data_IF_881218367973
#
_entry.id   IF_881218367973
#
_cell.length_a   1.000
_cell.length_b   1.000
_cell.length_c   1.000
_cell.angle_alpha   90.00
_cell.angle_beta   90.00
_cell.angle_gamma   90.00
#
_symmetry.space_group_name_H-M   'P 1'
#
loop_
_entity.id
_entity.type
_entity.pdbx_description
1 polymer ?
#
# COMPACT_ATOMS: atom_id res chain seq x y z
N UNK A 1 38.11 -24.49 2.31
CA UNK A 1 38.09 -23.11 2.60
C UNK A 1 36.95 -22.35 1.90
N UNK A 2 36.89 -22.17 0.42
CA UNK A 2 35.67 -20.89 0.30
C UNK A 2 34.33 -21.35 0.66
N UNK A 3 33.93 -22.73 1.09
CA UNK A 3 32.54 -23.20 0.68
C UNK A 3 32.14 -22.51 2.61
N UNK A 4 32.97 -22.55 3.41
CA UNK A 4 33.20 -21.90 4.83
C UNK A 4 32.81 -20.21 4.67
N UNK A 5 33.59 -19.10 3.78
CA UNK A 5 33.57 -18.35 3.91
C UNK A 5 32.16 -17.53 3.24
N UNK A 6 31.56 -18.30 2.03
CA UNK A 6 30.23 -17.98 1.93
C UNK A 6 29.39 -18.27 3.02
N UNK A 7 29.26 -19.79 3.29
CA UNK A 7 28.22 -19.31 5.00
C UNK A 7 28.39 -18.14 6.09
N UNK A 8 29.66 -17.81 6.32
CA UNK A 8 29.87 -17.04 7.37
C UNK A 8 29.43 -15.72 7.06
N UNK A 9 29.78 -15.37 5.69
CA UNK A 9 29.22 -14.00 4.92
C UNK A 9 27.50 -13.79 4.83
N UNK A 10 26.73 -15.19 4.62
CA UNK A 10 25.51 -14.94 4.64
C UNK A 10 24.70 -14.99 5.57
N UNK A 11 25.13 -15.41 6.77
CA UNK A 11 24.58 -15.75 8.03
C UNK A 11 25.02 -14.32 9.08
N UNK A 12 25.90 -13.21 8.54
CA UNK A 12 26.27 -11.89 9.00
C UNK A 12 24.99 -11.07 8.09
N UNK A 13 24.88 -11.53 6.94
CA UNK A 13 24.00 -10.76 6.16
C UNK A 13 22.74 -10.21 6.68
N UNK A 14 22.62 -11.82 7.15
CA UNK A 14 20.87 -12.18 7.63
C UNK A 14 20.83 -11.75 9.17
N UNK A 15 21.64 -11.65 10.02
CA UNK A 15 21.68 -11.04 11.20
C UNK A 15 21.64 -9.39 11.29
N UNK A 16 22.37 -8.81 10.27
CA UNK A 16 22.23 -7.55 10.00
C UNK A 16 20.87 -6.90 9.47
N UNK A 17 20.50 -7.66 8.43
CA UNK A 17 18.94 -7.52 8.03
C UNK A 17 17.58 -7.38 9.16
N UNK A 18 18.05 -8.32 10.38
CA UNK A 18 16.73 -8.74 11.27
C UNK A 18 17.48 -7.34 11.80
N UNK A 19 18.55 -6.95 12.36
CA UNK A 19 18.80 -6.04 13.33
C UNK A 19 18.15 -4.37 12.65
N UNK A 20 18.23 -4.48 11.62
CA UNK A 20 17.56 -3.16 10.77
C UNK A 20 16.38 -3.50 11.09
N UNK A 21 15.94 -4.44 10.56
CA UNK A 21 13.99 -4.69 10.47
C UNK A 21 13.76 -4.53 12.13
N UNK A 22 14.26 -5.45 13.14
CA UNK A 22 14.08 -4.83 14.39
C UNK A 22 14.05 -3.24 15.15
N UNK A 23 14.97 -2.65 14.07
CA UNK A 23 15.22 -1.25 14.90
C UNK A 23 14.00 -0.22 14.14
N UNK A 24 13.49 -0.49 12.73
CA UNK A 24 12.55 0.14 12.63
C UNK A 24 11.00 0.00 12.94
N UNK A 25 11.03 -1.37 13.46
CA UNK A 25 9.80 -1.83 14.20
C UNK A 25 10.00 -1.09 15.29
N UNK A 26 10.82 -0.92 15.89
CA UNK A 26 10.89 -0.47 17.37
C UNK A 26 10.89 1.25 17.49
N UNK A 27 11.67 1.66 16.46
CA UNK A 27 11.44 3.06 16.37
C UNK A 27 9.80 3.37 15.40
N UNK A 28 9.34 2.53 14.49
CA UNK A 28 7.95 2.22 13.69
C UNK A 28 6.81 2.60 15.10
N UNK A 29 7.38 1.41 16.42
CA UNK A 29 5.93 1.33 17.61
C UNK A 29 6.56 2.88 17.99
N UNK A 30 7.10 3.21 18.76
CA UNK A 30 7.70 4.67 19.59
C UNK A 30 6.85 5.79 18.46
N UNK A 31 7.10 5.94 17.32
CA UNK A 31 6.24 6.95 16.53
C UNK A 31 4.65 6.69 16.32
N UNK A 32 4.33 5.45 16.38
CA UNK A 32 3.18 4.93 16.55
C UNK A 32 2.13 5.18 17.83
N UNK A 33 2.91 4.47 19.06
CA UNK A 33 2.46 4.92 20.11
C UNK A 33 2.70 6.54 20.55
N UNK A 34 4.05 7.44 19.91
CA UNK A 34 3.37 8.66 20.59
C UNK A 34 1.63 9.23 19.99
N UNK A 35 2.18 8.96 18.62
CA UNK A 35 0.96 9.65 17.55
C UNK A 35 -0.05 9.10 17.92
N UNK A 36 -0.91 7.81 18.66
CA UNK A 36 -2.00 7.36 19.10
C UNK A 36 -2.21 8.50 20.34
N UNK A 37 -1.07 8.11 21.08
CA UNK A 37 -1.46 8.86 22.87
C UNK A 37 -1.84 10.49 22.32
N UNK A 38 -0.55 10.89 21.39
CA UNK A 38 -1.07 12.28 20.74
C UNK A 38 -2.62 12.74 20.76
N UNK A 39 -2.94 11.50 19.58
CA UNK A 39 -4.56 11.83 19.14
C UNK A 39 -5.41 11.25 19.95
N UNK A 40 -5.05 10.60 21.15
CA UNK A 40 -6.03 10.09 21.98
C UNK A 40 -6.96 11.15 22.81
N UNK A 41 -5.38 11.92 23.33
CA UNK A 41 -5.75 13.00 24.20
C UNK A 41 -6.08 14.17 23.12
N UNK A 42 -6.01 14.48 21.99
CA UNK A 42 -7.09 15.55 21.70
C UNK A 42 -8.10 15.19 21.02
N UNK A 43 -8.07 14.07 20.82
CA UNK A 43 -10.04 13.40 20.56
C UNK A 43 -10.73 12.88 21.80
N UNK A 44 -9.97 13.04 23.02
CA UNK A 44 -10.64 12.45 24.07
C UNK A 44 -10.94 11.01 23.96
N UNK A 45 -10.19 10.54 23.22
CA UNK A 45 -10.66 8.67 23.33
C UNK A 45 -9.94 8.16 24.80
N UNK A 46 -11.25 7.38 24.94
CA UNK A 46 -11.09 6.90 26.40
C UNK A 46 -10.10 5.79 26.39
N UNK A 47 -9.34 5.55 27.42
CA UNK A 47 -8.01 4.69 27.44
C UNK A 47 -8.73 2.97 27.05
N UNK A 48 -9.59 2.40 27.47
CA UNK A 48 -10.16 1.42 27.71
C UNK A 48 -10.44 1.06 25.91
N UNK A 49 -10.21 1.85 24.95
CA UNK A 49 -10.47 2.10 23.54
C UNK A 49 -9.05 2.37 22.65
N UNK A 50 -8.10 3.10 23.09
CA UNK A 50 -6.84 4.18 23.01
C UNK A 50 -5.77 2.75 23.06
N UNK A 51 -6.02 2.11 24.24
CA UNK A 51 -4.61 0.99 24.35
C UNK A 51 -4.91 -0.23 23.38
N UNK A 52 -5.94 -0.79 23.51
CA UNK A 52 -6.33 -2.04 22.56
C UNK A 52 -6.54 -1.73 21.29
N UNK A 53 -7.14 -0.58 20.60
CA UNK A 53 -6.96 0.01 19.09
C UNK A 53 -5.32 -0.12 18.50
N UNK A 54 -4.65 1.22 19.41
CA UNK A 54 -2.73 1.02 19.79
C UNK A 54 -2.06 -0.41 18.87
N UNK A 55 -2.69 -1.32 20.44
CA UNK A 55 -1.90 -2.72 20.31
C UNK A 55 -2.21 -3.13 18.69
N UNK A 56 -2.97 -2.99 18.32
CA UNK A 56 -3.61 -3.58 17.23
C UNK A 56 -3.04 -3.36 15.60
N UNK A 57 -2.34 -1.80 16.02
CA UNK A 57 -1.77 -1.30 15.03
C UNK A 57 0.18 -1.67 14.75
N UNK A 58 -0.04 -1.58 16.22
CA UNK A 58 1.59 -1.93 16.60
C UNK A 58 1.89 -3.17 15.98
N UNK A 59 1.00 -4.12 16.63
CA UNK A 59 1.27 -5.80 15.91
C UNK A 59 1.18 -5.92 14.07
N UNK A 60 -0.01 -5.05 13.74
CA UNK A 60 0.09 -4.91 12.70
C UNK A 60 1.26 -4.85 11.71
N UNK A 61 2.21 -3.67 12.29
CA UNK A 61 3.56 -2.92 12.01
C UNK A 61 4.46 -3.39 11.55
N UNK A 62 5.14 -4.53 11.87
CA UNK A 62 6.16 -5.77 11.53
C UNK A 62 5.31 -6.51 10.23
N UNK A 63 4.11 -6.99 10.72
CA UNK A 63 3.63 -7.29 9.66
C UNK A 63 3.87 -6.87 8.42
N UNK A 64 3.27 -5.77 8.15
CA UNK A 64 3.30 -4.45 6.86
C UNK A 64 4.71 -4.19 6.80
N UNK A 65 5.70 -3.89 7.32
CA UNK A 65 7.27 -4.29 7.01
C UNK A 65 8.09 -5.55 6.07
N UNK A 66 7.55 -6.60 6.53
CA UNK A 66 8.09 -7.67 6.39
C UNK A 66 8.40 -8.22 4.59
N UNK A 67 6.99 -7.57 3.88
CA UNK A 67 7.62 -7.55 2.30
C UNK A 67 8.39 -6.98 1.78
N UNK A 68 9.12 -5.64 3.08
CA UNK A 68 10.02 -5.05 2.15
C UNK A 68 11.16 -5.06 2.55
N UNK A 69 11.57 -6.07 3.05
CA UNK A 69 12.65 -7.18 3.59
C UNK A 69 12.95 -7.87 3.21
N UNK A 70 13.87 -8.28 1.77
CA UNK A 70 13.66 -9.62 0.79
C UNK A 70 13.98 -10.85 1.44
N UNK A 71 15.58 -10.45 2.70
CA UNK A 71 16.08 -11.62 3.16
C UNK A 71 15.38 -12.39 4.22
N UNK A 72 14.45 -11.20 5.05
CA UNK A 72 13.29 -12.01 5.77
C UNK A 72 12.19 -12.63 5.40
N UNK A 73 11.81 -12.10 4.24
CA UNK A 73 10.75 -12.34 3.45
C UNK A 73 11.33 -13.94 2.95
N UNK A 74 12.40 -13.98 2.18
CA UNK A 74 13.10 -15.46 1.50
C UNK A 74 13.10 -16.62 2.98
N UNK A 75 13.54 -15.93 4.17
CA UNK A 75 13.07 -16.74 5.37
C UNK A 75 11.82 -17.30 5.29
N UNK A 76 10.66 -16.71 5.76
CA UNK A 76 9.11 -17.02 5.85
C UNK A 76 9.07 -17.67 4.67
N UNK A 77 9.02 -17.89 3.27
CA UNK A 77 9.04 -18.21 2.35
C UNK A 77 9.32 -19.59 2.03
N UNK A 78 10.63 -20.14 3.03
CA UNK A 78 11.60 -21.14 3.10
C UNK A 78 10.10 -22.54 4.09
N UNK A 79 9.35 -21.43 4.92
CA UNK A 79 8.19 -22.58 5.26
C UNK A 79 7.48 -23.44 4.63
N UNK A 80 7.74 -23.19 3.45
CA UNK A 80 7.04 -24.00 2.37
C UNK A 80 5.54 -23.00 2.15
N UNK A 81 4.93 -22.99 0.83
CA UNK A 81 3.79 -22.29 0.34
C UNK A 81 2.43 -22.38 1.38
N UNK A 82 1.73 -23.66 1.79
CA UNK A 82 0.93 -23.64 2.50
C UNK A 82 1.22 -23.63 3.59
N UNK A 83 2.21 -22.97 4.39
CA UNK A 83 3.01 -22.87 6.09
C UNK A 83 2.51 -21.11 6.02
N UNK A 84 3.42 -20.88 4.96
CA UNK A 84 3.47 -19.05 5.02
C UNK A 84 1.85 -18.45 4.90
N UNK A 85 1.29 -19.50 3.63
CA UNK A 85 -0.21 -19.13 3.61
C UNK A 85 -1.02 -19.04 4.99
N UNK A 86 -1.44 -19.79 5.62
CA UNK A 86 -1.93 -19.98 6.79
C UNK A 86 -1.10 -19.39 7.93
N UNK A 87 0.01 -18.83 8.16
CA UNK A 87 0.66 -17.74 8.86
C UNK A 87 -0.07 -16.59 8.32
N UNK A 88 -0.04 -16.19 7.16
CA UNK A 88 -0.45 -15.08 6.84
C UNK A 88 -1.72 -14.82 6.90
N UNK A 89 -2.80 -15.51 6.95
CA UNK A 89 -4.41 -15.51 7.51
C UNK A 89 -4.07 -15.72 9.03
N UNK A 90 -3.79 -16.40 9.93
CA UNK A 90 -3.02 -15.84 11.69
C UNK A 90 -2.62 -14.87 11.74
N UNK A 91 -2.23 -14.15 11.09
CA UNK A 91 -1.55 -12.96 11.30
C UNK A 91 -2.77 -12.13 10.91
N UNK A 92 -3.38 -11.98 10.21
CA UNK A 92 -4.18 -11.39 9.28
C UNK A 92 -5.49 -10.97 10.21
N UNK A 93 -5.75 -12.31 11.02
CA UNK A 93 -6.92 -12.08 12.33
C UNK A 93 -6.71 -11.78 13.55
N UNK A 94 -5.35 -11.47 13.94
CA UNK A 94 -4.82 -11.14 15.32
C UNK A 94 -4.72 -9.77 15.58
N UNK A 95 -4.51 -9.20 14.48
CA UNK A 95 -5.18 -7.29 15.07
C UNK A 95 -6.57 -6.89 15.37
N UNK A 96 -7.46 -7.91 14.85
CA UNK A 96 -8.91 -7.89 14.60
C UNK A 96 -9.29 -8.14 15.94
N UNK A 97 -8.58 -9.30 16.60
CA UNK A 97 -9.25 -10.00 17.92
C UNK A 97 -8.64 -8.93 19.00
N UNK A 98 -7.33 -8.46 19.30
CA UNK A 98 -6.90 -7.48 19.61
C UNK A 98 -7.08 -6.24 19.72
N UNK A 99 -8.42 -6.08 19.19
CA UNK A 99 -9.05 -4.73 19.39
C UNK A 99 -10.41 -5.03 19.70
N UNK A 100 -10.77 -5.42 18.96
CA UNK A 100 -12.48 -5.81 19.06
C UNK A 100 -13.16 -6.78 20.86
N UNK A 101 -11.86 -7.52 20.62
CA UNK A 101 -12.34 -8.03 22.01
C UNK A 101 -12.70 -7.34 23.23
N UNK A 102 -10.97 -7.14 24.07
CA UNK A 102 -11.59 -6.22 24.92
C UNK A 102 -12.31 -4.74 24.96
N UNK A 103 -12.67 -4.13 23.66
CA UNK A 103 -13.38 -3.14 23.17
C UNK A 103 -15.16 -3.58 23.36
N UNK A 104 -15.42 -4.69 23.33
CA UNK A 104 -16.36 -5.38 23.29
C UNK A 104 -17.25 -5.37 21.36
N UNK A 105 -16.62 -5.01 21.05
CA UNK A 105 -17.08 -4.80 19.12
C UNK A 105 -16.80 -5.61 18.68
N UNK A 106 -16.52 -7.57 19.14
CA UNK A 106 -16.24 -8.32 18.50
C UNK A 106 -17.64 -9.14 18.22
N UNK A 107 -17.59 -8.93 16.46
CA UNK A 107 -18.43 -9.80 15.66
C UNK A 107 -18.44 -11.61 15.03
N UNK A 108 -18.66 -12.41 15.10
CA UNK A 108 -18.38 -13.24 14.69
C UNK A 108 -18.66 -13.36 13.24
N UNK A 109 -19.42 -12.86 12.51
CA UNK A 109 -19.89 -12.45 11.11
C UNK A 109 -18.36 -11.82 10.58
N UNK A 110 -18.34 -10.66 11.42
CA UNK A 110 -16.88 -9.86 10.16
C UNK A 110 -15.56 -10.65 10.87
N UNK A 111 -15.80 -11.59 12.06
CA UNK A 111 -14.28 -12.28 12.25
C UNK A 111 -14.39 -13.81 10.72
N UNK A 112 -15.26 -13.74 10.42
CA UNK A 112 -15.59 -14.92 9.65
C UNK A 112 -15.65 -14.91 8.27
N UNK A 113 -16.05 -13.47 7.95
CA UNK A 113 -15.62 -12.56 6.71
C UNK A 113 -14.00 -11.93 6.65
N UNK A 114 -13.36 -11.61 7.22
CA UNK A 114 -12.10 -11.37 7.74
C UNK A 114 -11.35 -12.88 7.03
N UNK A 115 -11.93 -13.76 8.01
CA UNK A 115 -11.20 -14.67 7.89
C UNK A 115 -10.77 -15.56 6.19
N UNK A 116 -11.94 -15.36 5.58
CA UNK A 116 -12.24 -15.50 4.16
C UNK A 116 -11.76 -14.94 3.44
N UNK A 117 -11.55 -13.55 3.82
CA UNK A 117 -10.67 -12.65 2.60
C UNK A 117 -9.35 -12.70 2.77
N UNK A 118 -9.10 -12.84 3.87
CA UNK A 118 -7.21 -13.35 4.13
C UNK A 118 -7.10 -14.61 3.68
N UNK A 119 -8.05 -15.83 3.77
CA UNK A 119 -7.61 -16.87 2.91
C UNK A 119 -7.62 -16.93 1.98
N UNK A 120 -8.25 -16.38 0.96
CA UNK A 120 -8.96 -16.27 -0.52
C UNK A 120 -7.31 -15.58 -1.13
N UNK A 121 -7.02 -14.03 -0.65
CA UNK A 121 -6.00 -13.73 -0.81
C UNK A 121 -4.61 -14.85 -0.71
N UNK A 122 -4.42 -15.21 0.54
CA UNK A 122 -3.01 -15.82 0.97
C UNK A 122 -2.89 -17.30 0.02
N UNK A 123 -3.49 -17.83 0.18
CA UNK A 123 -4.22 -19.33 -0.47
C UNK A 123 -4.02 -19.29 -2.38
N UNK A 124 -4.50 -18.04 -2.65
CA UNK A 124 -4.53 -17.25 -3.98
C UNK A 124 -3.65 -18.29 -5.06
N UNK A 125 -2.20 -18.24 -4.83
CA UNK A 125 -1.27 -18.71 -5.36
C UNK A 125 -0.80 -20.12 -5.38
N UNK A 126 -1.58 -20.56 -4.06
CA UNK A 126 -1.36 -22.18 -3.49
C UNK A 126 -1.86 -22.95 -4.35
N UNK A 127 -3.34 -22.18 -4.60
CA UNK A 127 -4.16 -23.16 -5.40
C UNK A 127 -4.52 -23.21 -6.93
N UNK A 128 -4.48 -21.70 -7.38
CA UNK A 128 -4.43 -21.51 -8.68
C UNK A 128 -3.12 -21.03 -9.24
N UNK A 129 -3.06 -21.33 -10.88
CA UNK A 129 -1.73 -20.79 -11.68
C UNK A 129 -1.18 -20.00 -11.73
N UNK A 130 0.00 -20.01 -11.79
CA UNK A 130 0.91 -18.56 -12.28
C UNK A 130 0.71 -18.44 -13.81
N UNK A 131 -0.37 -17.93 -14.06
CA UNK A 131 -0.48 -17.27 -15.06
C UNK A 131 -1.13 -16.18 -15.42
N UNK A 132 -1.32 -15.40 -16.59
CA UNK A 132 -1.83 -13.75 -16.86
C UNK A 132 -3.35 -14.13 -16.51
N UNK A 133 -4.38 -14.75 -16.99
CA UNK A 133 -5.71 -15.07 -16.14
C UNK A 133 -5.69 -14.91 -14.88
N UNK A 134 -4.93 -15.67 -13.96
CA UNK A 134 -4.76 -16.21 -12.88
C UNK A 134 -4.10 -14.53 -11.75
N UNK A 135 -3.16 -14.04 -12.51
CA UNK A 135 -3.20 -12.52 -12.09
C UNK A 135 -4.22 -11.26 -12.41
N UNK A 136 -4.95 -11.40 -13.27
CA UNK A 136 -6.21 -10.56 -13.61
C UNK A 136 -7.10 -10.41 -12.64
N UNK A 137 -7.51 -11.99 -12.37
CA UNK A 137 -8.34 -12.34 -11.79
C UNK A 137 -8.11 -11.70 -9.88
N UNK A 138 -6.76 -11.97 -9.66
CA UNK A 138 -6.43 -11.79 -8.63
C UNK A 138 -6.29 -10.06 -8.00
N UNK A 139 -5.76 -9.46 -8.94
CA UNK A 139 -6.27 -7.85 -8.76
C UNK A 139 -7.62 -7.33 -9.06
N UNK A 140 -8.92 -8.27 -9.79
CA UNK A 140 -9.95 -7.82 -9.58
C UNK A 140 -10.50 -8.31 -8.39
N UNK A 141 -10.45 -9.42 -8.12
CA UNK A 141 -10.28 -9.84 -6.15
C UNK A 141 -10.03 -8.47 -5.42
N UNK A 142 -8.64 -8.13 -5.46
CA UNK A 142 -8.44 -6.69 -4.64
C UNK A 142 -8.61 -5.41 -5.02
N UNK A 143 -9.61 -5.49 -5.88
CA UNK A 143 -10.49 -3.99 -6.91
C UNK A 143 -11.59 -4.05 -6.06
N UNK A 144 -12.08 -5.55 -5.57
CA UNK A 144 -13.92 -5.95 -5.53
C UNK A 144 -14.11 -5.77 -3.93
N UNK A 145 -12.88 -6.26 -3.34
CA UNK A 145 -12.87 -5.64 -1.85
C UNK A 145 -12.82 -4.44 -1.04
N UNK A 146 -11.90 -3.52 -2.06
CA UNK A 146 -11.56 -2.48 -1.85
C UNK A 146 -12.90 -1.65 -2.28
N UNK A 147 -13.49 -1.80 -3.27
CA UNK A 147 -14.67 -0.97 -3.83
C UNK A 147 -15.57 -1.17 -3.34
N UNK A 148 -16.31 -2.64 -3.00
CA UNK A 148 -17.35 -2.85 -1.97
C UNK A 148 -17.27 -2.33 -0.36
N UNK A 149 -15.75 -1.64 -0.24
CA UNK A 149 -15.82 -0.82 1.32
C UNK A 149 -15.76 -2.12 2.15
N UNK A 150 -15.29 -3.47 1.99
CA UNK A 150 -16.21 -4.36 3.00
C UNK A 150 -15.25 -4.61 4.43
N UNK A 151 -14.11 -3.56 4.83
CA UNK A 151 -13.69 -3.20 6.09
C UNK A 151 -14.30 -2.23 7.14
N UNK A 152 -15.02 -1.64 6.27
CA UNK A 152 -16.07 -0.63 6.95
C UNK A 152 -17.60 -1.62 7.72
N UNK A 153 -17.85 -2.73 6.97
CA UNK A 153 -18.86 -3.57 7.23
C UNK A 153 -18.00 -4.96 9.02
N UNK A 154 -16.53 -5.16 8.00
CA UNK A 154 -15.63 -6.11 9.16
C UNK A 154 -15.21 -5.54 10.62
N UNK A 155 -14.56 -4.25 10.36
CA UNK A 155 -14.43 -3.30 11.25
C UNK A 155 -14.88 -2.18 11.80
N UNK A 156 -15.39 -2.78 12.98
CA UNK A 156 -16.62 -1.57 14.01
C UNK A 156 -15.88 -0.70 14.78
N UNK A 157 -15.87 0.31 14.56
CA UNK A 157 -15.98 1.33 15.67
C UNK A 157 -15.91 1.48 17.14
N UNK A 158 -15.25 1.34 18.15
CA UNK A 158 -15.88 1.58 19.62
C UNK A 158 -16.59 2.30 19.77
N UNK A 159 -16.21 3.94 19.35
CA UNK A 159 -16.70 4.82 19.36
C UNK A 159 -16.52 5.65 17.90
N UNK A 160 -17.35 6.61 18.01
CA UNK A 160 -17.52 7.20 16.24
C UNK A 160 -16.26 7.86 16.03
N UNK A 161 -16.04 7.72 14.47
CA UNK A 161 -15.05 8.22 13.70
C UNK A 161 -13.74 7.60 14.18
N UNK A 162 -13.34 7.03 14.52
CA UNK A 162 -11.72 6.20 14.14
C UNK A 162 -11.31 5.65 13.36
N UNK A 163 -12.17 5.05 12.52
CA UNK A 163 -11.71 4.67 11.24
C UNK A 163 -11.02 3.30 11.34
N UNK A 164 -11.09 2.50 11.95
CA UNK A 164 -10.79 1.37 11.97
C UNK A 164 -10.62 0.39 10.79
N UNK A 165 -11.52 0.69 9.43
CA UNK A 165 -11.25 0.01 8.52
C UNK A 165 -9.77 0.28 7.92
N UNK A 166 -8.86 1.19 8.53
CA UNK A 166 -7.56 1.16 7.87
C UNK A 166 -6.53 0.29 8.47
N UNK A 167 -7.37 -0.76 9.15
CA UNK A 167 -6.40 -1.73 9.86
C UNK A 167 -6.56 -2.84 8.47
N UNK A 168 -7.67 -3.28 8.39
CA UNK A 168 -8.46 -3.79 7.11
C UNK A 168 -7.26 -3.87 5.82
N UNK A 169 -7.20 -2.55 5.28
CA UNK A 169 -6.11 -2.35 4.32
C UNK A 169 -5.06 -2.30 4.75
N UNK A 170 -4.73 -1.99 5.31
CA UNK A 170 -3.05 -1.95 5.90
C UNK A 170 -2.42 -3.86 5.26
N UNK A 171 -3.93 -4.55 6.33
CA UNK A 171 -3.60 -5.70 6.29
C UNK A 171 -3.73 -6.49 4.87
N UNK A 172 -4.97 -5.67 4.03
CA UNK A 172 -4.85 -6.09 2.45
C UNK A 172 -3.90 -5.88 1.80
N UNK A 173 -3.02 -5.14 1.82
CA UNK A 173 -2.03 -4.34 1.05
C UNK A 173 -0.97 -5.42 1.35
N UNK A 174 -0.28 -5.80 2.78
CA UNK A 174 0.61 -6.49 2.94
C UNK A 174 0.46 -8.49 3.08
N UNK A 175 -0.80 -9.04 2.74
CA UNK A 175 -0.90 -10.48 2.37
C UNK A 175 -1.07 -10.06 0.81
N UNK A 176 -1.87 -9.11 0.35
CA UNK A 176 -1.35 -9.23 -1.43
C UNK A 176 0.14 -9.23 -1.86
N UNK A 177 0.55 -8.10 -1.21
CA UNK A 177 2.08 -7.87 -1.41
C UNK A 177 3.06 -9.44 -1.16
N UNK A 178 2.75 -10.11 -0.41
CA UNK A 178 3.60 -11.46 0.55
C UNK A 178 3.18 -12.08 -1.00
N UNK A 179 1.71 -12.52 -1.44
CA UNK A 179 1.20 -13.36 -1.97
C UNK A 179 1.54 -13.03 -3.85
N UNK A 180 1.92 -12.24 -3.83
CA UNK A 180 2.43 -11.70 -5.29
C UNK A 180 4.47 -12.09 -4.84
N UNK A 181 4.29 -11.25 -4.22
CA UNK A 181 6.18 -11.47 -4.20
C UNK A 181 7.10 -12.75 -3.44
N UNK A 182 6.14 -13.55 -2.80
CA UNK A 182 6.45 -15.05 -2.00
C UNK A 182 5.73 -16.28 -2.76
N UNK A 183 4.53 -15.97 -2.72
CA UNK A 183 3.88 -16.87 -3.43
C UNK A 183 3.39 -17.51 -4.32
N UNK A 184 3.54 -16.01 -5.58
CA UNK A 184 3.44 -15.84 -6.69
C UNK A 184 5.30 -15.93 -6.94
N UNK A 185 5.69 -14.89 -7.05
CA UNK A 185 7.35 -15.12 -7.30
C UNK A 185 7.41 -14.34 -9.07
N UNK A 186 8.75 -14.21 -9.07
CA UNK A 186 9.07 -13.91 -10.51
C UNK A 186 7.72 -12.67 -10.99
N UNK A 187 7.54 -11.88 -10.02
CA UNK A 187 6.94 -10.75 -10.50
C UNK A 187 7.78 -9.62 -11.16
N UNK A 188 9.01 -9.78 -10.99
CA UNK A 188 10.04 -8.64 -10.45
C UNK A 188 9.56 -7.12 -10.05
N UNK A 189 8.48 -7.44 -9.28
CA UNK A 189 7.98 -5.77 -8.37
C UNK A 189 8.90 -6.00 -7.41
N UNK A 190 9.48 -5.14 -6.88
CA UNK A 190 9.47 -4.33 -5.44
C UNK A 190 8.99 -3.82 -4.90
N UNK A 191 8.82 -3.73 -3.47
CA UNK A 191 8.12 -3.99 -2.15
C UNK A 191 8.92 -2.85 -1.53
N UNK A 192 9.45 -1.36 -1.41
CA UNK A 192 10.67 -1.14 -0.57
C UNK A 192 9.86 0.68 -0.10
N UNK A 193 10.40 0.46 1.28
CA UNK A 193 9.92 1.73 1.64
C UNK A 193 10.80 2.82 1.27
N UNK A 194 12.04 2.81 1.17
CA UNK A 194 12.77 3.77 1.26
C UNK A 194 13.75 4.07 -0.69
N UNK A 195 13.34 5.28 -1.07
CA UNK A 195 13.58 5.57 -2.59
C UNK A 195 15.09 6.13 -2.39
N UNK A 196 15.59 5.39 -3.57
CA UNK A 196 17.22 6.42 -3.44
C UNK A 196 17.15 7.60 -4.18
N UNK A 197 18.47 8.15 -4.36
CA UNK A 197 18.72 8.76 -5.18
C UNK A 197 18.13 9.67 -6.46
N UNK A 198 18.19 8.64 -7.07
CA UNK A 198 18.00 8.65 -8.34
C UNK A 198 16.31 8.93 -8.44
N UNK A 199 15.74 7.60 -7.57
CA UNK A 199 14.44 7.62 -7.47
C UNK A 199 13.91 9.17 -6.99
N UNK A 200 14.49 9.73 -6.35
CA UNK A 200 13.70 11.09 -5.54
C UNK A 200 13.84 12.41 -6.75
N UNK A 201 14.57 11.97 -7.43
CA UNK A 201 15.03 13.05 -8.48
C UNK A 201 13.91 12.93 -9.52
N UNK A 202 13.89 11.52 -9.93
CA UNK A 202 12.66 11.17 -11.37
C UNK A 202 11.52 11.54 -10.10
N UNK A 203 11.33 11.15 -9.47
CA UNK A 203 9.81 11.76 -9.03
C UNK A 203 9.28 12.73 -8.21
N UNK A 204 10.57 13.69 -8.12
CA UNK A 204 10.51 15.30 -8.19
C UNK A 204 10.25 15.94 -9.73
N UNK A 205 11.07 15.41 -10.45
CA UNK A 205 10.85 15.81 -11.91
C UNK A 205 9.32 15.23 -12.14
N UNK A 206 8.70 13.99 -12.54
CA UNK A 206 7.47 14.03 -12.52
C UNK A 206 6.46 15.13 -11.88
N UNK A 207 6.79 14.86 -10.76
CA UNK A 207 5.69 15.90 -9.86
C UNK A 207 5.67 17.50 -10.30
N UNK A 208 6.90 18.33 -10.86
CA UNK A 208 6.65 19.75 -11.08
C UNK A 208 6.37 19.47 -12.76
N UNK A 209 6.48 18.52 -13.21
CA UNK A 209 6.11 18.30 -14.69
C UNK A 209 4.11 17.97 -14.57
N UNK A 210 3.55 17.54 -13.56
CA UNK A 210 2.16 17.31 -13.02
C UNK A 210 1.44 18.64 -12.45
N UNK A 211 2.21 19.43 -11.80
CA UNK A 211 1.62 20.29 -10.98
C UNK A 211 1.27 21.06 -12.18
N UNK A 212 1.80 21.60 -13.71
CA UNK A 212 0.82 22.68 -14.15
C UNK A 212 -0.36 22.24 -14.73
N UNK A 213 -0.59 20.82 -15.19
CA UNK A 213 -0.92 20.33 -15.72
C UNK A 213 -2.24 20.03 -14.65
N UNK A 214 -2.52 19.12 -13.27
CA UNK A 214 -3.57 19.54 -12.43
C UNK A 214 -3.65 20.52 -12.18
N UNK A 215 -3.02 21.33 -12.30
CA UNK A 215 -3.52 22.83 -11.86
C UNK A 215 -4.00 23.33 -12.67
N UNK A 216 -4.17 23.40 -14.05
CA UNK A 216 -4.90 23.73 -15.20
C UNK A 216 -6.23 23.19 -15.20
N UNK A 217 -6.20 21.38 -14.85
CA UNK A 217 -7.27 21.04 -14.45
C UNK A 217 -8.33 21.41 -13.62
N UNK A 218 -7.76 21.17 -12.69
CA UNK A 218 -8.86 21.94 -11.29
C UNK A 218 -8.98 23.08 -11.14
N UNK A 219 -8.22 24.19 -11.72
CA UNK A 219 -8.97 25.88 -12.17
C UNK A 219 -10.33 25.21 -13.21
N UNK A 220 -10.01 25.02 -14.59
CA UNK A 220 -10.93 24.66 -15.29
C UNK A 220 -12.13 23.71 -14.69
N UNK A 221 -12.31 22.99 -13.79
CA UNK A 221 -13.72 22.46 -12.83
C UNK A 221 -13.80 23.24 -12.12
N UNK A 222 -13.24 23.95 -11.27
CA UNK A 222 -13.94 24.74 -10.49
C UNK A 222 -13.70 24.03 -9.14
N UNK A 223 -12.77 23.23 -8.92
CA UNK A 223 -12.42 21.98 -7.79
C UNK A 223 -11.72 22.32 -6.81
N UNK A 224 -10.80 23.39 -7.16
CA UNK A 224 -9.79 23.65 -5.65
C UNK A 224 -9.75 25.50 -5.27
N UNK A 225 -9.84 25.66 -4.28
CA UNK A 225 -9.87 27.01 -3.70
C UNK A 225 -8.35 26.97 -2.73
N UNK A 226 -7.66 27.84 -2.90
CA UNK A 226 -6.46 28.27 -1.89
C UNK A 226 -6.72 28.06 -0.34
N UNK A 227 -6.52 27.39 -0.03
CA UNK A 227 -6.60 27.15 1.65
C UNK A 227 -6.17 26.34 2.73
N UNK A 228 -4.54 27.23 2.91
CA UNK A 228 -3.89 26.08 3.45
C UNK A 228 -4.24 25.94 5.03
N UNK A 229 -3.85 24.93 5.45
CA UNK A 229 -4.22 24.50 6.54
C UNK A 229 -3.19 25.03 7.95
N UNK A 230 -3.77 25.73 8.61
CA UNK A 230 -3.32 26.44 9.85
C UNK A 230 -1.89 25.59 10.57
N UNK A 231 -1.99 24.22 10.91
CA UNK A 231 -0.46 23.59 11.30
C UNK A 231 0.69 23.36 10.02
N UNK A 232 -0.15 24.17 8.69
CA UNK A 232 1.32 23.98 7.30
C UNK A 232 2.33 22.70 7.32
N UNK A 233 3.44 22.92 7.20
CA UNK A 233 4.53 21.87 7.34
C UNK A 233 4.70 21.04 8.08
N UNK A 234 4.60 21.13 9.11
CA UNK A 234 4.59 19.56 10.77
C UNK A 234 3.07 18.52 9.87
N UNK A 235 2.47 19.22 9.89
CA UNK A 235 1.51 18.61 9.00
C UNK A 235 1.60 18.23 7.67
N UNK A 236 2.11 18.87 6.92
CA UNK A 236 2.18 18.59 5.71
C UNK A 236 3.93 17.50 5.53
N UNK A 237 4.40 17.70 6.44
CA UNK A 237 5.70 16.54 6.69
C UNK A 237 4.87 15.02 7.20
N UNK A 238 4.09 14.68 8.04
CA UNK A 238 3.27 14.25 8.79
C UNK A 238 2.55 13.42 7.41
N UNK A 239 1.62 13.88 7.16
CA UNK A 239 0.70 13.56 5.46
C UNK A 239 1.83 13.04 4.79
N UNK A 240 2.93 13.67 4.56
CA UNK A 240 3.49 13.38 3.12
C UNK A 240 4.17 11.55 3.45
N UNK A 241 4.72 11.44 4.68
CA UNK A 241 5.35 10.17 4.69
C UNK A 241 3.98 9.00 5.06
N UNK A 242 3.23 9.61 5.88
CA UNK A 242 1.68 8.47 5.71
C UNK A 242 1.15 7.94 4.57
N UNK A 243 0.95 9.30 3.45
CA UNK A 243 1.28 9.43 1.85
C UNK A 243 1.74 7.96 1.06
N UNK A 244 3.27 8.45 1.35
CA UNK A 244 4.15 7.89 0.54
C UNK A 244 4.89 6.16 1.18
N UNK A 245 4.27 5.90 2.65
CA UNK A 245 4.61 4.72 2.97
C UNK A 245 3.55 3.87 3.01
N UNK A 246 2.06 4.20 2.75
CA UNK A 246 0.71 3.74 2.94
C UNK A 246 0.58 3.74 2.10
N UNK A 247 -0.05 4.85 1.53
CA UNK A 247 -1.46 4.93 0.24
C UNK A 247 -0.58 4.92 -1.04
N UNK A 248 0.56 5.70 -1.66
CA UNK A 248 1.48 5.89 -2.42
C UNK A 248 2.39 4.00 -2.64
N UNK A 249 2.84 4.02 -1.41
CA UNK A 249 3.52 2.43 -1.94
C UNK A 249 2.29 1.65 -2.36
N UNK A 250 1.50 1.18 -1.93
CA UNK A 250 0.81 0.31 -2.38
C UNK A 250 -0.02 0.64 -3.27
N UNK A 251 -0.87 1.84 -3.75
CA UNK A 251 -1.17 2.26 -5.06
C UNK A 251 0.07 1.79 -6.05
N UNK A 252 0.45 2.54 -5.80
CA UNK A 252 1.96 2.44 -6.88
C UNK A 252 2.40 0.91 -7.29
N UNK A 253 2.61 0.66 -6.18
CA UNK A 253 2.93 -1.63 -6.57
C UNK A 253 2.06 -2.18 -7.39
N UNK A 254 0.45 -1.98 -6.82
CA UNK A 254 -0.36 -2.34 -7.70
C UNK A 254 -0.82 -2.30 -9.15
N UNK A 255 -0.63 -0.50 -9.37
CA UNK A 255 -0.84 -0.14 -10.32
C UNK A 255 0.12 0.32 -11.41
N UNK A 256 0.93 0.39 -10.67
CA UNK A 256 2.79 0.20 -11.87
C UNK A 256 3.64 -0.70 -11.42
N UNK A 257 4.44 -1.17 -10.36
CA UNK A 257 4.89 -2.16 -10.32
C UNK A 257 4.13 -3.79 -10.82
N UNK A 258 2.87 -3.55 -10.59
CA UNK A 258 2.11 -5.09 -11.57
C UNK A 258 1.30 -4.99 -12.20
N UNK A 259 0.16 -4.11 -12.47
CA UNK A 259 -0.66 -3.61 -13.82
C UNK A 259 -0.17 -2.98 -14.87
N UNK A 260 0.51 -2.05 -14.89
CA UNK A 260 1.46 -1.75 -16.05
C UNK A 260 2.14 -2.42 -16.28
N UNK A 261 3.18 -3.16 -15.60
CA UNK A 261 4.19 -4.17 -15.98
C UNK A 261 3.54 -5.11 -16.83
N UNK A 262 2.27 -5.75 -16.00
CA UNK A 262 1.64 -6.80 -17.01
C UNK A 262 1.09 -6.46 -18.18
N UNK A 263 0.48 -5.44 -18.46
CA UNK A 263 0.31 -4.95 -19.42
C UNK A 263 0.94 -4.46 -20.60
N UNK A 264 2.36 -4.22 -20.02
CA UNK A 264 3.67 -4.01 -20.94
C UNK A 264 3.84 -5.64 -22.15
N UNK A 265 3.57 -6.47 -21.31
CA UNK A 265 3.81 -7.54 -21.34
C UNK A 265 2.39 -8.47 -22.04
N UNK A 266 1.00 -7.98 -21.97
CA UNK A 266 0.24 -8.41 -22.59
C UNK A 266 -0.11 -8.01 -23.83
N UNK A 267 0.11 -6.51 -24.40
CA UNK A 267 -0.35 -5.47 -25.61
C UNK A 267 0.84 -6.15 -25.94
N UNK A 268 2.09 -6.48 -25.86
CA UNK A 268 3.13 -6.61 -26.77
C UNK A 268 4.09 -8.61 -26.40
N UNK A 269 3.38 -9.30 -26.27
CA UNK A 269 4.33 -10.43 -25.95
C UNK A 269 5.47 -10.82 -26.51
N UNK A 270 6.02 -10.22 -27.23
CA UNK A 270 7.25 -10.59 -28.28
C UNK A 270 8.42 -9.32 -28.14
N UNK A 271 7.97 -8.52 -27.73
CA UNK A 271 8.45 -7.02 -27.54
C UNK A 271 8.09 -6.41 -26.61
N UNK A 272 7.83 -7.47 -25.23
CA UNK A 272 7.17 -6.24 -23.92
C UNK A 272 8.79 -5.51 -23.42
N UNK A 273 8.07 -4.22 -23.16
CA UNK A 273 9.25 -3.07 -23.20
C UNK A 273 9.55 -2.29 -23.69
N UNK A 274 8.50 -2.55 -25.40
CA UNK A 274 9.00 -1.83 -26.58
C UNK A 274 8.37 -0.46 -26.10
N UNK A 275 9.07 0.59 -26.92
CA UNK A 275 8.28 2.39 -26.53
C UNK A 275 7.30 2.29 -26.90
N UNK A 276 6.15 1.67 -27.77
CA UNK A 276 5.32 1.76 -27.94
C UNK A 276 3.98 0.65 -26.85
N UNK A 277 4.44 -0.34 -26.31
CA UNK A 277 3.97 -1.06 -25.23
C UNK A 277 3.99 -0.58 -24.03
N UNK A 278 5.02 0.19 -23.98
CA UNK A 278 5.17 0.80 -22.48
C UNK A 278 4.51 1.99 -22.74
N UNK A 279 4.19 2.68 -23.64
CA UNK A 279 3.54 4.06 -23.02
C UNK A 279 1.81 4.02 -23.91
N UNK A 280 1.47 2.59 -24.40
CA UNK A 280 0.22 2.46 -24.06
C UNK A 280 -0.21 1.68 -22.89
N UNK A 281 0.87 1.05 -22.20
CA UNK A 281 0.64 0.37 -20.46
C UNK A 281 0.40 1.62 -19.57
N UNK A 282 1.18 2.69 -19.66
CA UNK A 282 0.57 4.02 -18.93
C UNK A 282 -0.36 4.60 -19.24
N UNK A 283 -1.14 4.63 -20.42
CA UNK A 283 -2.61 5.38 -20.75
C UNK A 283 -2.94 4.26 -19.78
N UNK A 284 -3.11 3.29 -20.50
CA UNK A 284 -4.28 1.97 -20.01
C UNK A 284 -4.45 1.86 -18.40
N UNK A 285 -3.20 1.89 -17.72
CA UNK A 285 -3.17 1.83 -16.36
C UNK A 285 -3.56 3.12 -15.84
N UNK A 286 -3.66 3.88 -15.72
CA UNK A 286 -3.94 5.10 -15.76
C UNK A 286 -5.59 5.53 -15.91
N UNK A 287 -6.18 4.99 -16.64
CA UNK A 287 -7.29 5.06 -16.94
C UNK A 287 -8.03 4.11 -15.85
N UNK A 288 -7.55 3.07 -15.75
CA UNK A 288 -8.08 2.29 -14.42
C UNK A 288 -8.24 2.49 -13.16
N UNK A 289 -6.82 3.39 -13.11
CA UNK A 289 -6.31 4.67 -11.79
C UNK A 289 -7.47 5.28 -11.60
N UNK A 290 -7.64 6.11 -12.76
CA UNK A 290 -8.78 7.14 -12.44
C UNK A 290 -10.42 6.13 -11.94
N UNK A 291 -10.68 4.99 -12.99
CA UNK A 291 -11.57 4.55 -12.88
C UNK A 291 -11.79 4.16 -11.18
N UNK A 292 -11.00 3.71 -10.62
CA UNK A 292 -11.07 3.29 -9.50
C UNK A 292 -11.02 4.19 -7.93
N UNK A 293 -11.30 5.69 -8.57
CA UNK A 293 -11.15 6.87 -8.22
C UNK A 293 -12.49 7.43 -8.18
N UNK A 294 -13.47 6.73 -8.82
CA UNK A 294 -14.97 7.21 -9.17
C UNK A 294 -15.73 6.98 -7.95
N UNK A 295 -15.74 6.44 -6.79
CA UNK A 295 -16.81 6.28 -5.68
C UNK A 295 -15.66 7.41 -4.68
N UNK A 296 -14.61 8.23 -4.65
CA UNK A 296 -14.47 8.97 -3.73
C UNK A 296 -15.17 10.13 -3.19
N UNK A 297 -14.66 10.52 -1.69
CA UNK A 297 -15.77 11.20 -1.50
C UNK A 297 -16.86 11.03 -1.08
N UNK A 298 -17.11 9.64 -0.88
CA UNK A 298 -18.76 9.41 -1.24
C UNK A 298 -19.65 9.85 -2.38
N UNK A 299 -18.74 10.42 -3.08
CA UNK A 299 -19.71 10.40 -4.48
C UNK A 299 -19.57 9.30 -5.77
N UNK A 300 -20.94 9.21 -6.45
CA UNK A 300 -20.53 8.37 -7.33
C UNK A 300 -21.58 8.95 -8.66
N UNK A 301 -20.93 8.73 -9.90
CA UNK A 301 -19.65 8.77 -10.30
C UNK A 301 -19.29 10.51 -9.50
N UNK A 302 -17.74 10.04 -8.67
CA UNK A 302 -17.60 11.42 -9.07
C UNK A 302 -16.25 11.81 -10.29
N UNK A 303 -16.53 11.86 -11.62
CA UNK A 303 -15.92 11.88 -12.84
C UNK A 303 -14.84 12.82 -12.79
N UNK A 304 -15.01 13.99 -12.38
CA UNK A 304 -14.51 15.56 -11.81
C UNK A 304 -12.92 14.89 -11.43
N UNK A 305 -13.32 13.82 -10.08
CA UNK A 305 -11.96 13.68 -9.50
C UNK A 305 -11.01 12.36 -10.00
N UNK A 306 -11.77 11.33 -10.64
CA UNK A 306 -11.63 10.27 -11.58
C UNK A 306 -10.58 10.71 -12.73
N UNK A 307 -10.96 11.79 -13.13
CA UNK A 307 -10.54 12.47 -14.14
C UNK A 307 -8.99 12.91 -14.09
N UNK A 308 -8.85 14.00 -12.84
CA UNK A 308 -7.60 14.43 -12.17
C UNK A 308 -6.74 12.64 -11.97
N UNK A 309 -7.60 11.92 -11.37
CA UNK A 309 -6.31 10.88 -10.96
C UNK A 309 -5.69 9.78 -12.27
N UNK A 310 -6.40 10.13 -13.21
CA UNK A 310 -6.14 9.19 -14.25
C UNK A 310 -4.68 10.26 -14.85
N UNK A 311 -5.03 11.41 -14.75
CA UNK A 311 -3.76 12.69 -15.58
C UNK A 311 -2.77 12.50 -14.66
N UNK A 312 -3.28 12.61 -13.08
CA UNK A 312 -1.69 12.34 -12.01
C UNK A 312 -1.10 10.92 -12.16
N UNK A 313 -2.54 10.26 -12.69
CA UNK A 313 -1.80 8.39 -12.93
C UNK A 313 -0.43 8.28 -14.47
N UNK A 314 -1.42 9.19 -15.39
CA UNK A 314 -0.24 9.22 -16.42
C UNK A 314 1.49 9.72 -15.99
N UNK A 315 1.71 10.25 -14.90
CA UNK A 315 2.64 11.11 -14.76
C UNK A 315 3.53 10.20 -13.60
N UNK A 316 2.72 9.26 -13.05
CA UNK A 316 3.46 8.43 -11.81
C UNK A 316 3.69 7.03 -13.07
N UNK A 317 2.73 6.76 -14.18
CA UNK A 317 3.65 5.66 -14.82
C UNK A 317 4.63 6.04 -15.67
N UNK A 318 4.67 7.45 -16.01
CA UNK A 318 5.91 8.14 -16.34
C UNK A 318 7.34 7.75 -15.29
N UNK A 319 6.82 7.99 -14.22
CA UNK A 319 7.88 8.16 -13.49
C UNK A 319 8.57 6.38 -12.88
N UNK A 320 7.59 5.70 -13.07
CA UNK A 320 7.85 4.32 -12.93
C UNK A 320 8.54 4.12 -14.25
N UNK A 321 8.29 4.35 -15.59
CA UNK A 321 8.74 4.11 -16.61
C UNK A 321 10.20 4.27 -16.77
N UNK A 322 10.63 5.67 -15.93
CA UNK A 322 12.30 6.05 -16.04
C UNK A 322 12.64 5.22 -15.33
N UNK A 323 12.73 5.01 -13.95
CA UNK A 323 13.26 4.19 -13.42
C UNK A 323 13.04 2.24 -12.97
N UNK A 324 12.02 2.35 -13.71
CA UNK A 324 11.42 0.95 -13.02
C UNK A 324 11.05 0.40 -12.25
N UNK A 325 11.17 1.30 -11.20
CA UNK A 325 10.83 0.98 -9.72
C UNK A 325 9.48 1.81 -9.54
N UNK A 326 9.16 1.44 -8.38
CA UNK A 326 7.37 1.66 -7.47
C UNK A 326 7.67 3.07 -7.01
N UNK A 327 9.41 3.34 -6.53
CA UNK A 327 9.83 4.48 -5.33
C UNK A 327 9.61 5.47 -6.33
N UNK A 328 10.08 5.92 -7.29
CA UNK A 328 9.89 7.49 -8.08
C UNK A 328 7.99 7.43 -8.49
N UNK A 329 7.42 6.32 -8.94
CA UNK A 329 5.82 7.32 -8.90
C UNK A 329 5.43 6.98 -7.59
N UNK A 330 5.79 6.30 -6.24
CA UNK A 330 5.41 6.63 -5.22
C UNK A 330 5.59 8.33 -4.69
N UNK A 331 6.77 8.71 -4.68
CA UNK A 331 7.38 10.04 -4.58
C UNK A 331 6.43 11.29 -5.39
N UNK A 332 6.50 10.89 -6.51
CA UNK A 332 5.29 11.91 -7.37
C UNK A 332 4.26 12.26 -6.85
N UNK A 333 3.64 10.62 -6.40
CA UNK A 333 2.08 10.16 -5.74
C UNK A 333 2.06 10.98 -4.56
N UNK A 334 3.08 10.91 -2.93
CA UNK A 334 2.92 11.61 -2.06
C UNK A 334 2.99 12.83 -2.33
N UNK A 335 3.69 13.42 -2.59
CA UNK A 335 4.11 14.95 -3.23
C UNK A 335 2.53 15.58 -3.68
N UNK A 336 2.29 15.24 -4.55
CA UNK A 336 0.61 15.83 -5.09
C UNK A 336 -0.26 15.56 -4.04
N UNK A 337 -0.44 14.55 -3.74
CA UNK A 337 -1.93 14.16 -2.15
C UNK A 337 -1.61 15.08 -1.53
N UNK A 338 -0.36 15.17 -0.94
CA UNK A 338 0.16 16.50 0.13
C UNK A 338 -0.38 17.77 0.00
N UNK A 339 0.27 17.79 -1.23
CA UNK A 339 -0.13 19.38 -1.50
C UNK A 339 -1.65 19.73 -1.63
N UNK A 340 -2.21 18.81 -2.29
CA UNK A 340 -3.67 18.97 -2.15
C UNK A 340 -4.60 18.57 -0.61
N UNK A 341 -3.88 17.66 0.08
CA UNK A 341 -4.52 17.17 1.47
C UNK A 341 -4.18 18.91 2.29
N UNK A 342 -3.17 19.42 2.15
CA UNK A 342 -2.62 20.34 3.38
C UNK A 342 -2.68 21.70 2.78
N UNK A 343 -2.96 22.13 1.46
CA UNK A 343 -2.95 23.46 0.79
C UNK A 343 -3.98 23.97 0.10
N UNK A 344 -4.69 23.10 -0.22
CA UNK A 344 -5.93 22.83 -1.13
C UNK A 344 -7.33 22.07 -0.72
N UNK A 345 -8.50 22.86 -1.11
CA UNK A 345 -9.51 22.09 -0.63
C UNK A 345 -10.86 22.60 -1.51
#
# INVERSE_FOLDING_TARGET
>A
MAMMAVTTNAGQAETAALRRFLLIVVLGWLLLGAGAWAYARIKLVPAWVAAPVCAAFLIELPFYLLPGFQTLRERVESLGRARLAGAMVASALLPYLIYSVPTGVFALSGFGLLATIAAAVAFWYVLAPRSSGSDALFLALLAAIVLDRVFNRIYADPIPKLHLEYLGHVMLIRLAAMSILGLRGGSGAEFRFWPTRREWLAGLRWFAALLPCVAIVYWSLGLVEWRPHPLGLPLAAATFFGILWVVALSEEFFFRGLLQRWLEKWLDPRRAGSRASSIAAVFCASVLFGAAHLGFAHAFPNWRFSLVAAIAGVFYGFAWRETRTVQSSMVTHALAVTIWRVFLK
#
